data_IF_562846548798
#
_entry.id   IF_562846548798
#
_cell.length_a   1.000
_cell.length_b   1.000
_cell.length_c   1.000
_cell.angle_alpha   90.00
_cell.angle_beta   90.00
_cell.angle_gamma   90.00
#
_symmetry.space_group_name_H-M   'P 1'
#
loop_
_entity.id
_entity.type
_entity.pdbx_description
1 polymer ?
#
# COMPACT_ATOMS: atom_id res chain seq x y z
N UNK A 1 -72.55 6.01 3.00
CA UNK A 1 -71.16 7.28 2.93
C UNK A 1 -70.40 7.04 2.04
N UNK A 2 -70.35 7.94 1.37
CA UNK A 2 -69.52 8.60 -0.36
C UNK A 2 -68.12 7.58 -0.23
N UNK A 3 -69.07 7.43 -1.04
CA UNK A 3 -67.48 6.44 -1.94
C UNK A 3 -66.59 7.73 -2.87
N UNK A 4 -65.17 8.11 -2.19
CA UNK A 4 -64.24 8.94 -2.54
C UNK A 4 -63.14 8.52 -3.83
N UNK A 5 -63.83 8.29 -4.99
CA UNK A 5 -63.63 8.55 -6.34
C UNK A 5 -61.64 9.39 -6.14
N UNK A 6 -61.17 8.28 -6.71
CA UNK A 6 -59.54 8.95 -7.20
C UNK A 6 -59.72 8.94 -8.52
N UNK A 7 -60.44 10.84 -8.41
CA UNK A 7 -60.18 11.43 -9.87
C UNK A 7 -59.32 11.16 -11.01
N UNK A 8 -59.27 10.29 -12.02
CA UNK A 8 -57.90 10.09 -12.97
C UNK A 8 -57.19 10.98 -13.40
N UNK A 9 -56.41 11.95 -12.75
CA UNK A 9 -55.15 12.15 -13.47
C UNK A 9 -53.86 11.49 -13.63
N UNK A 10 -54.74 10.28 -14.26
CA UNK A 10 -53.25 9.20 -14.37
C UNK A 10 -52.09 9.08 -15.62
N UNK A 11 -52.20 9.99 -16.50
CA UNK A 11 -51.18 9.79 -17.41
C UNK A 11 -49.97 10.94 -17.51
N UNK A 12 -49.90 12.13 -17.01
CA UNK A 12 -49.17 12.83 -16.56
C UNK A 12 -47.89 12.59 -15.20
N UNK A 13 -48.36 11.96 -14.54
CA UNK A 13 -48.05 11.23 -12.71
C UNK A 13 -47.42 9.66 -13.58
N UNK A 14 -47.54 9.08 -13.98
CA UNK A 14 -47.20 7.54 -14.63
C UNK A 14 -45.81 7.95 -15.03
N UNK A 15 -45.53 9.08 -15.95
CA UNK A 15 -44.38 9.04 -17.01
C UNK A 15 -43.40 10.19 -16.14
N UNK A 16 -43.94 11.06 -15.03
CA UNK A 16 -43.11 11.39 -13.82
C UNK A 16 -42.46 10.70 -13.15
N UNK A 17 -43.24 9.56 -12.42
CA UNK A 17 -42.73 8.05 -11.46
C UNK A 17 -41.92 7.50 -12.22
N UNK A 18 -41.99 7.31 -13.60
CA UNK A 18 -40.60 6.66 -14.01
C UNK A 18 -39.69 6.98 -14.52
N UNK A 19 -39.71 8.90 -14.64
CA UNK A 19 -38.79 9.56 -14.69
C UNK A 19 -37.52 9.62 -13.15
N UNK A 20 -38.39 9.72 -11.86
CA UNK A 20 -37.63 9.95 -11.26
C UNK A 20 -36.88 8.37 -10.79
N UNK A 21 -37.77 7.54 -11.15
CA UNK A 21 -37.73 6.07 -10.85
C UNK A 21 -36.14 5.77 -11.72
N UNK A 22 -36.01 5.83 -12.68
CA UNK A 22 -34.95 5.74 -13.99
C UNK A 22 -33.46 7.11 -13.47
N UNK A 23 -33.51 7.96 -13.09
CA UNK A 23 -32.79 8.77 -12.57
C UNK A 23 -32.07 8.41 -11.01
N UNK A 24 -32.92 7.65 -10.33
CA UNK A 24 -32.27 7.05 -8.91
C UNK A 24 -31.83 6.12 -9.43
N UNK A 25 -32.35 5.34 -10.02
CA UNK A 25 -31.62 3.90 -10.41
C UNK A 25 -30.32 4.27 -11.17
N UNK A 26 -30.45 5.02 -11.67
CA UNK A 26 -28.88 6.02 -12.22
C UNK A 26 -27.91 6.20 -11.74
N UNK A 27 -28.44 6.96 -10.49
CA UNK A 27 -27.72 7.51 -9.20
C UNK A 27 -27.25 6.01 -7.99
N UNK A 28 -27.93 5.86 -8.10
CA UNK A 28 -27.97 4.44 -7.20
C UNK A 28 -26.76 3.62 -7.75
N UNK A 29 -26.52 3.24 -9.47
CA UNK A 29 -25.79 2.38 -9.89
C UNK A 29 -24.38 3.12 -9.44
N UNK A 30 -24.38 4.22 -9.87
CA UNK A 30 -23.31 5.24 -9.89
C UNK A 30 -22.02 5.19 -7.90
N UNK A 31 -23.27 5.61 -7.36
CA UNK A 31 -22.82 5.48 -5.79
C UNK A 31 -22.23 3.99 -5.02
N UNK A 32 -22.47 3.34 -6.06
CA UNK A 32 -22.23 1.80 -5.59
C UNK A 32 -21.16 1.85 -5.58
N UNK A 33 -20.46 2.33 -7.04
CA UNK A 33 -19.16 1.96 -7.73
C UNK A 33 -18.57 2.99 -6.60
N UNK A 34 -18.67 3.76 -6.16
CA UNK A 34 -17.75 4.47 -5.10
C UNK A 34 -17.38 4.38 -3.88
N UNK A 35 -18.41 3.79 -3.42
CA UNK A 35 -18.37 2.50 -2.29
C UNK A 35 -17.51 1.73 -2.33
N UNK A 36 -16.98 0.86 -2.94
CA UNK A 36 -16.58 -0.36 -3.60
C UNK A 36 -14.79 0.29 -3.36
N UNK A 37 -14.83 1.67 -4.00
CA UNK A 37 -13.57 2.62 -4.60
C UNK A 37 -12.92 2.98 -2.93
N UNK A 38 -13.63 3.44 -2.08
CA UNK A 38 -13.79 3.85 -0.47
C UNK A 38 -12.76 2.62 0.38
N UNK A 39 -13.33 1.64 0.31
CA UNK A 39 -12.88 0.24 0.60
C UNK A 39 -11.49 -0.26 0.55
N UNK A 40 -11.13 -0.38 -1.03
CA UNK A 40 -10.43 -0.69 -1.38
C UNK A 40 -8.90 0.44 -1.12
N UNK A 41 -9.19 1.41 -1.25
CA UNK A 41 -8.09 2.61 -0.60
C UNK A 41 -7.62 2.43 0.67
N UNK A 42 -8.75 2.23 1.53
CA UNK A 42 -8.34 2.01 3.06
C UNK A 42 -7.47 0.96 3.22
N UNK A 43 -7.97 -0.20 3.12
CA UNK A 43 -6.98 -1.40 2.98
C UNK A 43 -5.87 -1.23 2.43
N UNK A 44 -5.82 -0.48 1.23
CA UNK A 44 -4.70 -0.59 0.52
C UNK A 44 -3.26 0.66 0.98
N UNK A 45 -4.33 1.86 1.93
CA UNK A 45 -3.07 2.55 2.61
C UNK A 45 -2.41 1.78 4.08
N UNK A 46 -3.14 0.54 4.91
CA UNK A 46 -2.68 -0.25 5.92
C UNK A 46 -2.00 -1.00 5.40
N UNK A 47 -2.15 -2.03 4.30
CA UNK A 47 -1.01 -2.50 3.51
C UNK A 47 0.30 -1.44 3.15
N UNK A 48 -0.12 -0.55 2.80
CA UNK A 48 1.45 0.58 2.52
C UNK A 48 1.99 0.53 3.69
N UNK A 49 1.48 0.92 5.13
CA UNK A 49 2.04 1.30 6.35
C UNK A 49 2.79 0.16 6.81
N UNK A 50 2.43 -1.28 6.35
CA UNK A 50 2.72 -1.98 6.75
C UNK A 50 3.88 -2.83 6.11
N UNK A 51 4.24 -1.71 4.21
CA UNK A 51 5.48 -2.33 4.10
C UNK A 51 6.29 -1.48 4.15
N UNK A 52 6.37 -0.48 4.93
CA UNK A 52 7.38 0.54 5.48
C UNK A 52 7.72 -0.08 6.58
N UNK A 53 6.78 -0.65 7.85
CA UNK A 53 7.39 -1.62 8.86
C UNK A 53 8.40 -3.01 8.31
N UNK A 54 7.66 -3.35 7.31
CA UNK A 54 8.53 -4.59 6.79
C UNK A 54 9.95 -3.96 6.10
N UNK A 55 9.94 -2.78 5.55
CA UNK A 55 11.29 -2.39 5.03
C UNK A 55 12.34 -1.97 5.84
N UNK A 56 12.14 -1.62 7.45
CA UNK A 56 12.68 -1.00 8.37
C UNK A 56 13.09 -2.45 9.03
N UNK A 57 12.06 -3.18 9.30
CA UNK A 57 12.78 -5.01 9.67
C UNK A 57 13.46 -5.52 8.75
N UNK A 58 13.71 -5.44 7.72
CA UNK A 58 14.80 -5.20 6.66
C UNK A 58 16.05 -4.52 7.14
N UNK A 59 16.09 -3.24 7.24
CA UNK A 59 16.99 -2.77 7.43
C UNK A 59 17.80 -3.07 8.55
N UNK A 60 17.08 -3.50 9.70
CA UNK A 60 17.47 -4.02 11.01
C UNK A 60 17.83 -5.18 10.93
N UNK A 61 17.72 -5.91 9.90
CA UNK A 61 18.11 -7.19 9.48
C UNK A 61 19.44 -7.20 8.65
N UNK A 62 20.00 -6.14 7.63
CA UNK A 62 20.93 -6.20 7.34
C UNK A 62 22.12 -5.88 7.77
N UNK A 63 22.14 -4.77 9.05
CA UNK A 63 22.81 -4.41 10.22
C UNK A 63 23.14 -5.10 11.39
N UNK A 64 22.15 -6.32 11.55
CA UNK A 64 22.39 -7.54 12.42
C UNK A 64 23.16 -8.49 11.41
N UNK A 65 23.40 -8.43 10.48
CA UNK A 65 24.34 -9.35 9.38
C UNK A 65 25.65 -9.23 9.53
N UNK A 66 25.31 -7.57 9.02
CA UNK A 66 26.77 -7.03 9.28
C UNK A 66 27.47 -6.73 10.73
N UNK A 67 26.58 -6.66 11.80
CA UNK A 67 27.23 -6.67 13.06
C UNK A 67 27.56 -8.55 13.14
N UNK A 68 26.98 -9.26 12.49
CA UNK A 68 27.60 -10.78 12.70
C UNK A 68 28.73 -10.98 11.78
N UNK A 69 29.26 -10.23 11.46
CA UNK A 69 30.32 -10.41 10.59
C UNK A 69 30.29 -10.43 9.03
N UNK A 70 29.08 -10.32 8.44
CA UNK A 70 29.02 -10.48 7.11
C UNK A 70 29.02 -9.40 6.79
N UNK A 71 29.76 -9.31 5.22
CA UNK A 71 30.23 -8.22 4.25
C UNK A 71 28.49 -7.73 3.32
N UNK A 72 28.17 -6.59 2.75
CA UNK A 72 27.44 -6.27 1.98
C UNK A 72 27.22 -7.36 0.45
N UNK A 73 28.91 -8.05 0.34
CA UNK A 73 28.37 -8.91 -0.85
C UNK A 73 28.09 -10.17 -0.78
N UNK A 74 28.48 -10.72 0.37
CA UNK A 74 27.89 -11.86 1.06
C UNK A 74 26.55 -12.16 2.06
N UNK A 75 25.63 -11.14 2.07
CA UNK A 75 24.39 -11.44 2.74
C UNK A 75 23.68 -12.26 2.04
N UNK A 76 23.53 -13.21 2.78
CA UNK A 76 22.56 -14.59 2.58
C UNK A 76 21.04 -13.87 2.25
N UNK A 77 20.42 -14.55 1.65
CA UNK A 77 18.78 -14.54 1.10
C UNK A 77 18.25 -14.00 2.92
N UNK A 78 17.20 -12.30 2.36
CA UNK A 78 16.34 -11.64 3.33
C UNK A 78 15.59 -12.72 2.91
N UNK A 79 14.98 -12.38 4.94
CA UNK A 79 13.62 -13.17 5.21
C UNK A 79 12.59 -12.53 4.85
N UNK A 80 11.10 -13.38 4.29
CA UNK A 80 10.26 -12.68 4.20
C UNK A 80 9.44 -12.40 5.46
N UNK A 81 9.20 -10.95 5.99
CA UNK A 81 8.57 -10.18 6.72
C UNK A 81 7.25 -10.10 6.57
N UNK A 82 6.28 -10.69 7.42
CA UNK A 82 4.55 -10.25 7.59
C UNK A 82 3.95 -10.85 6.08
N UNK A 83 4.33 -11.54 4.99
CA UNK A 83 4.07 -11.74 3.15
C UNK A 83 4.88 -10.65 2.46
N UNK A 84 5.51 -9.46 3.24
CA UNK A 84 6.89 -8.85 2.11
C UNK A 84 7.87 -9.43 1.83
N UNK A 85 8.18 -9.63 0.67
CA UNK A 85 9.46 -9.84 0.65
C UNK A 85 10.42 -9.02 0.03
N UNK A 86 11.78 -9.05 1.10
CA UNK A 86 12.94 -7.70 1.44
C UNK A 86 13.62 -8.14 0.16
N UNK A 87 14.07 -7.51 -0.74
CA UNK A 87 15.02 -7.17 -1.14
C UNK A 87 16.20 -6.44 -0.99
N UNK A 88 17.58 -6.87 -0.38
CA UNK A 88 18.48 -5.44 -0.44
C UNK A 88 19.22 -5.29 -1.98
N UNK A 89 18.20 -3.80 -2.52
CA UNK A 89 18.91 -3.65 -3.83
C UNK A 89 20.21 -3.04 -3.98
N UNK A 90 20.94 -2.18 -2.88
CA UNK A 90 22.10 -1.71 -2.19
C UNK A 90 22.82 -2.04 -1.33
N UNK A 91 23.92 -2.65 -0.95
CA UNK A 91 24.59 -2.24 0.47
C UNK A 91 25.92 -2.02 -0.27
N UNK A 92 26.61 -0.76 0.38
CA UNK A 92 28.21 -0.51 -0.24
C UNK A 92 28.49 -0.28 1.12
N UNK A 93 29.83 -0.79 1.24
CA UNK A 93 30.72 0.01 2.70
C UNK A 93 31.86 1.24 1.94
N UNK A 94 32.28 2.37 2.94
CA UNK A 94 32.80 3.17 2.65
C UNK A 94 33.77 3.46 3.95
N UNK A 95 35.05 3.16 4.15
CA UNK A 95 35.73 3.80 5.36
C UNK A 95 35.60 5.05 5.81
N UNK A 96 35.50 5.53 6.44
CA UNK A 96 35.55 6.97 6.68
C UNK A 96 36.96 7.25 7.31
N UNK A 97 37.58 7.99 7.39
CA UNK A 97 38.71 8.67 8.07
C UNK A 97 38.44 10.20 8.33
N UNK A 98 38.53 10.19 10.09
CA UNK A 98 38.16 11.65 10.70
C UNK A 98 39.11 11.72 11.96
N UNK A 99 40.35 12.40 10.94
CA UNK A 99 41.47 12.43 12.05
C UNK A 99 42.42 11.05 11.97
N UNK A 100 42.45 10.82 13.29
CA UNK A 100 42.79 9.37 13.68
C UNK A 100 41.93 7.96 13.91
N UNK A 101 40.80 8.62 13.65
CA UNK A 101 39.76 7.33 13.95
C UNK A 101 39.49 6.86 12.48
N UNK A 102 39.47 5.96 12.20
CA UNK A 102 38.47 5.10 10.68
C UNK A 102 37.83 4.43 11.34
N UNK A 103 36.25 4.06 10.81
CA UNK A 103 35.38 3.66 10.65
C UNK A 103 34.44 3.01 9.35
N UNK A 104 33.61 2.45 9.34
CA UNK A 104 32.89 1.63 8.41
C UNK A 104 31.75 2.35 8.04
N UNK A 105 31.30 3.28 7.07
CA UNK A 105 30.43 3.69 6.94
C UNK A 105 29.49 2.86 5.95
N UNK A 106 28.54 2.17 5.71
CA UNK A 106 27.37 1.43 5.15
C UNK A 106 26.18 1.86 4.77
N UNK A 107 26.32 2.22 3.49
CA UNK A 107 25.06 2.47 2.60
C UNK A 107 24.29 1.58 1.98
N UNK A 108 22.70 1.38 2.77
CA UNK A 108 21.97 0.27 2.34
C UNK A 108 20.25 0.98 2.11
N UNK A 109 20.20 0.05 0.69
CA UNK A 109 18.94 0.42 0.53
C UNK A 109 18.57 -1.15 0.18
N UNK A 110 16.60 -0.81 1.02
CA UNK A 110 16.25 -2.20 1.18
C UNK A 110 14.85 -1.61 0.54
N UNK A 111 14.43 -2.77 0.03
CA UNK A 111 12.80 -2.95 -0.61
C UNK A 111 12.01 -3.86 -0.02
N UNK A 112 11.11 -3.48 0.47
CA UNK A 112 9.53 -4.48 0.71
C UNK A 112 8.84 -4.68 -0.14
N UNK A 113 8.37 -5.43 -0.88
CA UNK A 113 7.39 -5.89 -1.35
C UNK A 113 6.26 -6.64 -1.20
N UNK A 114 5.10 -7.15 -1.58
CA UNK A 114 4.13 -7.38 -1.59
C UNK A 114 3.03 -7.52 -2.75
N UNK A 115 2.67 -8.93 -2.91
CA UNK A 115 1.84 -8.72 -4.35
C UNK A 115 2.89 -9.07 -5.71
N UNK A 116 2.14 -8.72 -6.84
CA UNK A 116 3.17 -9.01 -8.15
C UNK A 116 2.78 -7.70 -8.65
N UNK A 117 3.80 -7.15 -9.80
CA UNK A 117 3.65 -5.81 -10.30
C UNK A 117 2.49 -6.08 -11.38
N UNK A 118 1.60 -5.38 -11.36
CA UNK A 118 0.23 -5.35 -12.23
C UNK A 118 -1.00 -5.66 -11.48
N UNK A 119 -0.82 -6.14 -9.86
CA UNK A 119 -1.92 -6.23 -9.64
C UNK A 119 -2.68 -5.42 -8.03
N UNK A 120 -3.93 -4.87 -8.73
CA UNK A 120 -4.14 -4.26 -7.73
C UNK A 120 -3.72 -3.56 -6.16
N UNK A 121 -3.64 -4.92 -5.88
CA UNK A 121 -2.60 -5.15 -4.35
C UNK A 121 -1.13 -5.51 -3.86
N UNK A 122 -0.78 -4.72 -5.25
CA UNK A 122 0.76 -4.90 -5.17
C UNK A 122 1.51 -3.04 -4.66
N UNK A 123 2.10 -3.49 -3.42
CA UNK A 123 2.25 -2.48 -2.73
C UNK A 123 4.07 -2.71 -2.71
N UNK A 124 5.09 -1.69 -2.84
CA UNK A 124 6.67 -1.93 -2.83
C UNK A 124 6.79 -0.48 -1.97
N UNK A 125 7.46 -0.63 -0.89
CA UNK A 125 8.43 0.08 -0.10
C UNK A 125 9.65 0.17 -0.23
N UNK A 126 10.49 0.90 -0.49
CA UNK A 126 11.56 1.32 -0.40
C UNK A 126 12.51 2.10 0.60
N UNK A 127 13.47 2.01 1.20
CA UNK A 127 14.08 2.63 2.53
C UNK A 127 15.87 2.64 2.23
N UNK A 128 16.44 3.95 2.33
CA UNK A 128 17.70 3.93 2.51
C UNK A 128 18.02 4.04 3.55
N UNK A 129 19.20 4.10 4.50
CA UNK A 129 20.04 3.95 5.40
C UNK A 129 21.56 4.02 5.58
N UNK A 130 21.67 4.49 6.07
CA UNK A 130 23.82 4.78 6.57
C UNK A 130 23.87 4.60 7.85
N UNK A 131 24.57 3.33 8.12
CA UNK A 131 24.88 2.64 9.59
C UNK A 131 26.55 2.80 9.51
N UNK A 132 27.20 3.73 10.74
CA UNK A 132 28.59 3.76 11.01
C UNK A 132 28.23 1.59 12.02
N UNK A 133 29.72 1.41 11.69
CA UNK A 133 30.25 0.17 12.29
C UNK A 133 31.28 0.25 12.96
#
# INVERSE_FOLDING_TARGET
MSDNGYRNAAGFTLISALFVIVVVSALGVYLTGLSTVAHSSSALAVRSSQAIYAAQAGVEWVVFRLAAGDSCGSLPTAPVIDGFSISVDACSTQTITEGSASYPLHDITVTASIGSYGDPAFVTRRLSAAVAG
#
